data_IF_869749133528
#
_entry.id   IF_869749133528
#
_cell.length_a   1.000
_cell.length_b   1.000
_cell.length_c   1.000
_cell.angle_alpha   90.00
_cell.angle_beta   90.00
_cell.angle_gamma   90.00
#
_symmetry.space_group_name_H-M   'P 1'
#
loop_
_entity.id
_entity.type
_entity.pdbx_description
1 polymer ?
#
# COMPACT_ATOMS: atom_id res chain seq x y z
N UNK A 1 6.31 -12.52 4.82
CA UNK A 1 6.65 -11.98 5.76
C UNK A 1 5.46 -10.83 6.45
N UNK A 2 4.98 -11.19 7.77
CA UNK A 2 4.19 -10.25 8.17
C UNK A 2 4.36 -9.40 8.15
N UNK A 3 3.73 -8.24 7.03
CA UNK A 3 3.31 -6.94 6.90
C UNK A 3 2.17 -6.60 8.30
N UNK A 4 2.42 -5.61 8.22
CA UNK A 4 2.15 -4.68 10.11
C UNK A 4 0.63 -4.46 9.77
N UNK A 5 -0.13 -4.16 8.70
CA UNK A 5 -1.67 -4.15 8.75
C UNK A 5 -2.67 -5.76 8.95
N UNK A 6 -1.73 -6.48 8.69
CA UNK A 6 -2.46 -8.08 8.46
C UNK A 6 -4.27 -7.51 7.90
N UNK A 7 -4.46 -6.94 7.18
CA UNK A 7 -6.11 -6.35 7.08
C UNK A 7 -6.16 -5.86 5.46
N UNK A 8 -7.07 -6.82 4.74
CA UNK A 8 -7.54 -6.01 2.97
C UNK A 8 -8.53 -5.48 3.16
N UNK A 9 -8.65 -3.96 3.91
CA UNK A 9 -9.97 -3.22 3.76
C UNK A 9 -10.11 -2.87 1.93
N UNK A 10 -11.53 -2.72 1.74
CA UNK A 10 -11.43 -2.01 0.80
C UNK A 10 -11.60 -0.51 0.58
N UNK A 11 -10.99 -0.51 -0.77
CA UNK A 11 -10.05 1.35 -0.94
C UNK A 11 -12.14 1.62 -0.86
N UNK A 12 -11.79 2.87 -0.05
CA UNK A 12 -12.62 4.05 0.73
C UNK A 12 -13.48 4.57 -0.72
N UNK A 13 -12.54 4.95 -1.54
CA UNK A 13 -12.87 6.29 -2.75
C UNK A 13 -13.94 4.85 -3.78
N UNK A 14 -13.94 3.69 -4.28
CA UNK A 14 -14.39 2.96 -4.75
C UNK A 14 -15.78 2.37 -4.68
N UNK A 15 -16.57 2.64 -5.55
CA UNK A 15 -18.03 2.11 -5.52
C UNK A 15 -18.01 0.92 -5.65
N UNK A 16 -17.41 -0.11 -6.06
CA UNK A 16 -17.58 -1.81 -6.65
C UNK A 16 -16.20 -2.43 -5.62
N UNK A 17 -16.43 -3.51 -4.53
CA UNK A 17 -15.00 -3.83 -3.94
C UNK A 17 -15.33 -5.42 -4.25
N UNK A 18 -14.68 -6.10 -4.10
CA UNK A 18 -14.94 -7.97 -4.33
C UNK A 18 -14.33 -8.50 -2.95
N UNK A 19 -14.98 -9.33 -2.10
CA UNK A 19 -14.58 -10.38 -1.35
C UNK A 19 -14.00 -11.32 -1.44
N UNK A 20 -13.12 -12.10 -1.02
CA UNK A 20 -12.71 -13.39 -1.44
C UNK A 20 -13.59 -14.69 -0.52
N UNK A 21 -14.74 -15.21 -0.92
CA UNK A 21 -15.13 -16.44 -0.74
C UNK A 21 -14.28 -17.27 -0.48
N UNK A 22 -13.62 -17.40 0.90
CA UNK A 22 -12.88 -19.07 1.02
C UNK A 22 -13.46 -20.24 1.79
N UNK A 23 -14.49 -19.94 1.85
CA UNK A 23 -15.44 -20.89 2.94
C UNK A 23 -15.45 -22.21 2.09
N UNK A 24 -15.51 -22.59 1.25
CA UNK A 24 -15.10 -23.76 0.21
C UNK A 24 -13.88 -24.69 -0.08
N UNK A 25 -12.66 -23.68 0.69
CA UNK A 25 -11.31 -23.89 0.49
C UNK A 25 -10.54 -23.81 2.22
N UNK A 26 -11.78 -24.04 3.17
CA UNK A 26 -10.86 -24.10 4.16
C UNK A 26 -10.47 -25.29 4.57
N UNK A 27 -10.79 -26.27 4.01
CA UNK A 27 -9.57 -27.82 4.25
C UNK A 27 -8.36 -27.88 3.55
N UNK A 28 -7.85 -26.50 2.55
CA UNK A 28 -6.56 -26.44 1.87
C UNK A 28 -5.83 -25.69 2.73
N UNK A 29 -4.94 -25.62 3.45
CA UNK A 29 -4.26 -24.91 4.38
C UNK A 29 -3.33 -24.18 3.61
N UNK A 30 -2.93 -25.23 2.61
CA UNK A 30 -1.66 -24.85 1.77
C UNK A 30 -1.82 -23.60 1.04
N UNK A 31 -3.42 -23.85 0.08
CA UNK A 31 -3.83 -23.14 -0.80
C UNK A 31 -4.05 -21.78 -0.03
N UNK A 32 -4.82 -21.70 1.05
CA UNK A 32 -4.89 -20.62 1.93
C UNK A 32 -4.07 -19.70 2.41
N UNK A 33 -2.93 -20.53 2.74
CA UNK A 33 -1.50 -19.86 2.77
C UNK A 33 -0.94 -18.82 1.90
N UNK A 34 -1.34 -19.84 0.46
CA UNK A 34 -0.46 -19.22 -0.27
C UNK A 34 -1.53 -17.59 -1.36
N UNK A 35 -2.43 -17.91 -0.73
CA UNK A 35 -3.97 -16.45 -1.32
C UNK A 35 -3.40 -15.59 -0.04
N UNK A 36 -2.98 -15.73 0.94
CA UNK A 36 -2.71 -14.58 2.17
C UNK A 36 -1.84 -14.05 2.49
N UNK A 37 -0.68 -14.72 1.84
CA UNK A 37 0.68 -14.51 1.89
C UNK A 37 1.42 -13.71 0.55
N UNK A 38 0.78 -12.11 0.27
CA UNK A 38 1.10 -11.46 -1.20
C UNK A 38 3.07 -11.52 -1.41
N UNK A 39 3.49 -11.43 -2.54
CA UNK A 39 4.22 -10.98 -2.40
C UNK A 39 4.46 -9.69 -2.77
N UNK A 40 5.58 -8.63 -2.80
CA UNK A 40 5.93 -7.67 -2.81
C UNK A 40 6.32 -7.15 -4.25
N UNK A 41 5.16 -6.49 -5.02
CA UNK A 41 5.59 -5.59 -6.69
C UNK A 41 6.07 -4.31 -6.56
N UNK A 42 7.20 -4.21 -7.31
CA UNK A 42 7.16 -2.64 -7.20
C UNK A 42 6.57 -2.76 -8.66
N UNK A 43 5.95 -1.83 -8.61
CA UNK A 43 5.58 -0.70 -9.99
C UNK A 43 5.92 0.59 -10.04
N UNK A 44 5.84 0.60 -11.83
CA UNK A 44 6.75 1.81 -12.27
C UNK A 44 5.63 3.12 -12.21
N UNK A 45 6.11 4.58 -11.51
CA UNK A 45 5.25 5.73 -10.78
C UNK A 45 5.21 6.58 -12.28
N UNK A 46 4.68 7.05 -12.97
CA UNK A 46 5.29 8.28 -14.05
C UNK A 46 4.56 9.36 -13.43
N UNK A 47 5.13 9.99 -11.85
CA UNK A 47 5.33 10.80 -11.45
C UNK A 47 6.41 11.61 -11.96
N UNK A 48 6.02 13.25 -12.02
CA UNK A 48 6.84 14.01 -12.89
C UNK A 48 8.73 14.24 -12.16
N UNK A 49 8.20 14.06 -10.98
CA UNK A 49 10.05 14.58 -9.38
C UNK A 49 9.39 13.44 -8.71
N UNK A 50 10.61 13.30 -8.04
CA UNK A 50 10.97 12.89 -6.88
C UNK A 50 10.86 13.52 -5.65
N UNK A 51 10.95 14.86 -5.89
CA UNK A 51 11.50 16.35 -5.24
C UNK A 51 9.84 16.91 -4.60
N UNK A 52 9.65 16.49 -3.27
CA UNK A 52 8.23 17.77 -2.67
C UNK A 52 8.85 18.87 -2.21
N UNK A 53 8.05 19.88 -2.44
CA UNK A 53 8.54 21.07 -1.59
C UNK A 53 7.00 21.48 -0.19
N UNK A 54 7.83 21.76 0.82
CA UNK A 54 7.14 21.38 2.17
C UNK A 54 6.47 23.03 2.33
N UNK A 55 5.43 23.24 3.07
CA UNK A 55 4.95 24.82 3.16
C UNK A 55 4.44 24.68 4.28
N UNK A 56 4.95 23.81 5.34
CA UNK A 56 4.40 23.79 7.00
C UNK A 56 5.26 24.38 7.63
N UNK A 57 4.54 25.34 9.01
CA UNK A 57 5.34 25.71 9.95
C UNK A 57 6.09 24.59 10.76
N UNK A 58 5.56 23.55 10.61
CA UNK A 58 6.48 22.32 11.74
C UNK A 58 7.36 21.73 11.30
N UNK A 59 7.54 21.52 9.62
CA UNK A 59 8.75 21.09 8.90
C UNK A 59 10.00 22.12 8.49
N UNK A 60 11.00 21.97 9.32
CA UNK A 60 12.31 23.04 9.24
C UNK A 60 12.88 22.74 7.43
N UNK A 61 12.86 22.14 7.12
CA UNK A 61 13.31 21.82 5.36
C UNK A 61 12.32 22.36 4.46
N UNK A 62 12.91 23.09 3.46
CA UNK A 62 11.63 23.58 2.36
C UNK A 62 11.66 21.93 1.35
N UNK A 63 12.42 21.14 1.23
CA UNK A 63 12.22 20.05 0.02
C UNK A 63 12.37 19.08 0.85
N UNK A 64 11.82 17.63 0.61
CA UNK A 64 11.99 16.42 0.79
C UNK A 64 11.85 15.81 -0.67
N UNK A 65 12.86 14.42 -0.25
CA UNK A 65 12.05 13.24 -1.38
C UNK A 65 11.54 12.08 -0.91
N UNK A 66 10.58 11.73 -2.17
CA UNK A 66 9.80 10.59 -1.82
C UNK A 66 10.08 10.17 -2.74
N UNK A 67 10.74 8.89 -2.83
CA UNK A 67 10.73 8.21 -4.18
C UNK A 67 9.92 7.00 -4.08
N UNK A 68 9.29 6.62 -3.55
CA UNK A 68 7.93 5.18 -3.92
C UNK A 68 7.32 5.97 -2.95
N UNK A 69 6.03 5.12 -2.95
CA UNK A 69 4.57 5.57 -2.60
C UNK A 69 4.26 3.69 -2.38
N UNK A 70 3.89 3.64 -0.74
CA UNK A 70 3.15 2.50 -0.36
C UNK A 70 4.92 1.75 0.52
N UNK A 71 4.54 1.07 1.22
CA UNK A 71 6.15 0.53 2.12
C UNK A 71 6.09 -0.62 2.65
N UNK A 72 6.62 -1.68 2.22
CA UNK A 72 7.23 -3.36 2.22
C UNK A 72 7.31 -3.52 4.32
N UNK A 73 7.60 -2.00 5.00
CA UNK A 73 7.42 -2.49 6.73
C UNK A 73 6.34 -2.06 6.97
N UNK A 74 5.15 -1.30 6.47
CA UNK A 74 4.02 -2.08 7.06
C UNK A 74 3.80 -1.40 7.84
N UNK A 75 3.89 0.06 8.66
CA UNK A 75 3.70 0.06 9.72
C UNK A 75 2.03 0.47 9.79
N UNK A 76 1.27 -0.44 11.16
CA UNK A 76 -0.12 -0.20 11.44
C UNK A 76 -0.35 1.58 11.05
N UNK A 77 0.00 2.40 11.76
CA UNK A 77 0.61 3.43 12.34
C UNK A 77 1.10 4.66 11.42
N UNK A 78 1.16 4.49 10.25
CA UNK A 78 2.04 4.67 8.67
C UNK A 78 1.07 5.96 8.50
N UNK A 79 0.65 7.25 8.58
CA UNK A 79 0.48 8.50 8.04
C UNK A 79 -0.20 8.20 6.46
N UNK A 80 0.70 7.70 5.79
CA UNK A 80 0.99 7.54 4.21
C UNK A 80 -0.08 6.42 3.89
N UNK A 81 -0.82 5.18 4.88
CA UNK A 81 -1.26 4.46 4.65
C UNK A 81 -3.40 5.02 3.43
N UNK A 82 -3.56 5.92 4.06
CA UNK A 82 -4.62 6.79 3.47
C UNK A 82 -4.65 7.29 2.14
N UNK A 83 -3.03 7.71 1.53
CA UNK A 83 -3.31 8.11 0.80
C UNK A 83 -3.11 6.95 -0.28
N UNK A 84 -3.08 6.04 0.03
CA UNK A 84 -2.61 4.80 -1.59
C UNK A 84 -3.91 4.69 -1.96
N UNK A 85 -5.24 4.72 -1.32
CA UNK A 85 -5.95 4.92 -1.47
C UNK A 85 -6.69 5.96 -3.21
N UNK A 86 -5.77 6.70 -2.76
CA UNK A 86 -6.35 7.90 -3.82
C UNK A 86 -5.52 6.94 -5.53
N UNK A 87 -4.72 6.05 -5.03
CA UNK A 87 -3.96 5.60 -6.31
C UNK A 87 -4.82 4.35 -6.66
N UNK A 88 -6.36 3.98 -6.27
CA UNK A 88 -7.68 3.08 -6.49
C UNK A 88 -6.73 1.76 -5.94
N UNK A 89 -5.92 1.74 -4.94
CA UNK A 89 -5.58 0.66 -3.80
C UNK A 89 -5.94 0.94 -2.61
N UNK A 90 -5.86 -0.55 -1.87
CA UNK A 90 -6.06 -0.07 -0.57
C UNK A 90 -5.08 0.01 0.49
N UNK A 91 -5.39 0.31 1.92
CA UNK A 91 -5.02 1.23 2.94
C UNK A 91 -4.04 0.17 3.78
N UNK A 92 -4.45 -0.90 3.20
CA UNK A 92 -4.00 -2.31 4.35
C UNK A 92 -2.85 -3.41 3.46
N UNK A 93 -3.12 -3.81 3.24
CA UNK A 93 -2.60 -5.02 2.71
C UNK A 93 -1.86 -4.46 1.30
N UNK A 94 -2.23 -3.87 0.40
CA UNK A 94 -1.90 -2.60 -0.96
C UNK A 94 -0.78 -2.24 -0.37
N UNK A 95 -1.31 -1.29 0.34
CA UNK A 95 0.12 -0.71 1.12
C UNK A 95 1.40 -0.94 0.63
N UNK A 96 1.43 -2.08 1.86
CA UNK A 96 2.56 -3.19 2.12
C UNK A 96 3.45 -4.17 1.03
N UNK A 97 2.49 -4.31 0.02
CA UNK A 97 2.52 -5.56 -1.30
C UNK A 97 3.15 -4.41 -2.43
N UNK A 98 2.33 -3.34 -2.41
CA UNK A 98 2.09 -2.78 -4.04
C UNK A 98 3.00 -1.90 -3.61
N UNK A 99 4.35 -1.48 -3.94
CA UNK A 99 5.03 -0.20 -3.68
C UNK A 99 5.33 0.18 -5.25
N UNK A 100 5.08 1.43 -5.19
CA UNK A 100 5.01 2.33 -6.32
C UNK A 100 6.66 3.02 -6.38
N UNK A 101 7.48 2.76 -7.11
CA UNK A 101 8.61 3.31 -7.29
C UNK A 101 8.48 4.67 -8.47
N UNK A 102 8.80 5.86 -8.25
CA UNK A 102 9.14 6.73 -9.13
C UNK A 102 10.48 6.64 -9.71
N UNK A 103 10.82 6.95 -10.94
CA UNK A 103 12.26 7.20 -11.74
C UNK A 103 13.09 8.67 -11.72
N UNK A 104 11.85 9.64 -11.67
CA UNK A 104 12.22 10.65 -12.06
C UNK A 104 11.88 11.85 -11.34
#
# INVERSE_FOLDING_TARGET
MRHGSNIDPPNRFETVHRELDLEHLEWDEEHLHGLTNRAIEYIEDDSKTIVVKNNSPDIPFLYSVNPYRGCAHGCSYCYARPYHEYLGLNAGLDFETRILVKRQ
#
